data_IF_317230862447
#
_entry.id   IF_317230862447
#
_cell.length_a   1.000
_cell.length_b   1.000
_cell.length_c   1.000
_cell.angle_alpha   90.00
_cell.angle_beta   90.00
_cell.angle_gamma   90.00
#
_symmetry.space_group_name_H-M   'P 1'
#
loop_
_entity.id
_entity.type
_entity.pdbx_description
1 polymer ?
#
# COMPACT_ATOMS: atom_id res chain seq x y z
N UNK A 1 0.65 7.19 -0.12
CA UNK A 1 0.37 5.91 -0.61
C UNK A 1 -0.09 4.69 -0.22
N UNK A 2 0.36 4.54 0.83
CA UNK A 2 0.18 2.85 1.48
C UNK A 2 -1.45 3.30 2.36
N UNK A 3 -1.42 4.74 3.06
CA UNK A 3 -2.88 4.52 3.33
C UNK A 3 -4.35 4.76 2.34
N UNK A 4 -3.90 4.89 1.66
CA UNK A 4 -4.69 5.06 0.09
C UNK A 4 -5.08 3.71 -0.12
N UNK A 5 -4.32 2.84 0.19
CA UNK A 5 -4.59 1.20 -0.55
C UNK A 5 -5.17 0.30 0.21
N UNK A 6 -5.14 0.31 1.90
CA UNK A 6 -5.64 -0.02 3.25
C UNK A 6 -6.69 0.82 3.07
N UNK A 7 -7.60 1.98 2.44
CA UNK A 7 -8.91 2.82 2.73
C UNK A 7 -9.38 1.42 1.53
N UNK A 8 -8.84 1.52 0.36
CA UNK A 8 -9.55 1.00 -0.58
C UNK A 8 -9.68 -0.83 -0.28
N UNK A 9 -9.14 -1.09 0.30
CA UNK A 9 -8.75 -2.81 0.39
C UNK A 9 -9.99 -3.26 1.78
N UNK A 10 -9.75 -2.01 2.40
CA UNK A 10 -10.88 -2.00 3.45
C UNK A 10 -12.61 -2.18 3.01
N UNK A 11 -12.78 -1.11 2.45
CA UNK A 11 -13.81 -0.84 1.53
C UNK A 11 -14.09 -1.99 0.88
N UNK A 12 -13.57 -2.35 0.04
CA UNK A 12 -13.80 -3.67 -0.62
C UNK A 12 -14.21 -4.54 -0.06
N UNK A 13 -13.84 -4.78 1.20
CA UNK A 13 -13.86 -6.23 2.19
C UNK A 13 -15.01 -5.49 3.19
N UNK A 14 -15.60 -5.00 2.65
CA UNK A 14 -16.95 -4.04 3.33
C UNK A 14 -16.58 -3.79 4.77
N UNK A 15 -15.59 -3.40 5.35
CA UNK A 15 -14.84 -3.16 6.87
C UNK A 15 -15.06 -1.43 6.58
N UNK A 16 -15.48 -0.99 8.12
CA UNK A 16 -15.91 -0.07 8.56
C UNK A 16 -14.75 0.11 9.37
N UNK A 17 -13.66 1.63 9.07
CA UNK A 17 -12.56 2.25 10.13
C UNK A 17 -12.43 1.18 11.67
N UNK A 18 -13.71 1.65 12.21
CA UNK A 18 -13.73 0.71 13.35
C UNK A 18 -13.78 -0.78 13.41
N UNK A 19 -13.98 -1.40 11.95
CA UNK A 19 -14.02 -3.04 12.73
C UNK A 19 -12.52 -3.37 12.26
N UNK A 20 -11.61 -2.89 11.24
CA UNK A 20 -10.59 -3.17 11.01
C UNK A 20 -9.75 -2.40 12.05
N UNK A 21 -9.79 -1.57 12.75
CA UNK A 21 -8.78 -1.05 14.18
C UNK A 21 -9.07 -1.87 15.06
N UNK A 22 -10.42 -2.13 15.12
CA UNK A 22 -10.58 -3.57 16.71
C UNK A 22 -10.16 -4.72 16.06
N UNK A 23 -9.96 -5.32 14.71
CA UNK A 23 -9.19 -6.19 14.19
C UNK A 23 -7.31 -6.77 14.67
N UNK A 24 -7.29 -4.96 14.49
CA UNK A 24 -5.49 -4.81 14.70
C UNK A 24 -5.04 -4.34 15.97
N UNK A 25 -6.24 -4.22 16.96
CA UNK A 25 -5.99 -3.85 17.77
C UNK A 25 -5.31 -2.51 17.80
N UNK A 26 -6.23 -1.36 17.39
CA UNK A 26 -5.42 -0.66 17.76
C UNK A 26 -6.34 0.74 17.83
N UNK A 27 -6.17 2.03 18.26
CA UNK A 27 -7.03 2.88 17.66
C UNK A 27 -7.95 3.75 16.54
N UNK A 28 -9.34 3.60 16.23
CA UNK A 28 -9.99 4.02 15.10
C UNK A 28 -9.28 5.57 14.34
N UNK A 29 -9.13 6.42 15.51
CA UNK A 29 -8.62 7.67 15.17
C UNK A 29 -7.03 7.15 14.23
N UNK A 30 -6.25 6.43 15.08
CA UNK A 30 -4.88 5.98 14.07
C UNK A 30 -4.82 5.38 12.98
N UNK A 31 -6.01 4.54 12.57
CA UNK A 31 -6.27 3.91 11.17
C UNK A 31 -6.94 5.28 10.37
N UNK A 32 -7.78 5.79 11.23
CA UNK A 32 -8.23 7.11 9.87
C UNK A 32 -7.41 7.59 9.87
N UNK A 33 -6.37 8.51 10.63
CA UNK A 33 -5.78 9.35 9.93
C UNK A 33 -4.72 8.93 8.98
N UNK A 34 -4.21 7.49 9.10
CA UNK A 34 -3.14 6.77 8.66
C UNK A 34 -3.68 6.82 7.13
N UNK A 35 -5.05 6.05 6.89
CA UNK A 35 -6.10 5.66 5.63
C UNK A 35 -6.02 7.55 4.66
N UNK A 36 -5.61 8.32 5.44
CA UNK A 36 -5.63 9.61 5.07
C UNK A 36 -4.72 10.29 4.57
N UNK A 37 -3.64 9.66 5.24
CA UNK A 37 -1.86 10.27 4.61
C UNK A 37 -2.02 11.24 5.58
N UNK A 38 -2.52 11.13 7.16
CA UNK A 38 -2.21 12.58 8.02
C UNK A 38 -1.04 12.19 9.15
N UNK A 39 -0.99 10.50 8.57
CA UNK A 39 -0.44 9.84 10.14
C UNK A 39 0.57 9.22 9.09
N UNK A 40 1.86 8.35 9.31
CA UNK A 40 2.47 7.20 9.36
C UNK A 40 2.44 5.84 10.13
N UNK A 41 2.31 5.17 9.90
CA UNK A 41 2.53 4.10 10.88
C UNK A 41 3.72 3.42 10.90
N UNK A 42 4.31 2.28 11.95
CA UNK A 42 5.33 1.65 11.72
C UNK A 42 5.47 0.56 10.82
N UNK A 43 6.36 0.20 9.85
CA UNK A 43 6.65 -0.86 8.56
C UNK A 43 5.55 -2.12 9.30
N UNK A 44 5.70 -2.18 10.39
CA UNK A 44 5.11 -4.03 11.11
C UNK A 44 4.04 -3.73 11.68
N UNK A 45 3.05 -2.80 11.80
CA UNK A 45 1.74 -2.28 11.62
C UNK A 45 1.59 -2.49 10.68
N UNK A 46 1.98 -1.44 9.54
CA UNK A 46 1.54 -1.60 7.57
C UNK A 46 1.40 -3.10 7.37
N UNK A 47 2.39 -4.03 7.73
CA UNK A 47 2.47 -5.15 7.31
C UNK A 47 1.20 -5.74 7.62
N UNK A 48 0.72 -5.87 8.91
CA UNK A 48 -0.37 -6.21 9.95
C UNK A 48 -1.37 -5.72 9.14
N UNK A 49 -1.62 -4.22 9.16
CA UNK A 49 -2.73 -4.06 8.00
C UNK A 49 -2.69 -4.52 7.02
N UNK A 50 -1.94 -4.88 6.21
CA UNK A 50 -2.13 -5.12 4.65
C UNK A 50 -2.25 -6.68 5.07
N UNK A 51 -2.03 -7.50 5.46
CA UNK A 51 -2.17 -9.03 6.00
C UNK A 51 -3.62 -9.22 6.44
N UNK A 52 -4.22 -8.33 7.20
CA UNK A 52 -5.28 -8.29 7.82
C UNK A 52 -6.73 -7.90 6.39
N UNK A 53 -5.78 -7.07 5.65
CA UNK A 53 -6.87 -7.27 4.33
C UNK A 53 -7.00 -8.25 3.09
N UNK A 54 -5.71 -9.18 3.44
CA UNK A 54 -5.80 -10.28 2.48
C UNK A 54 -4.54 -10.47 1.42
N UNK A 55 -3.36 -9.65 1.63
CA UNK A 55 -2.83 -9.41 0.60
C UNK A 55 -1.73 -10.51 0.51
N UNK A 56 -1.26 -10.73 -0.16
CA UNK A 56 -0.33 -11.97 0.02
C UNK A 56 1.04 -11.10 0.46
N UNK A 57 2.02 -11.58 1.26
CA UNK A 57 3.44 -11.88 2.29
C UNK A 57 4.05 -10.95 1.06
N UNK A 58 4.27 -11.75 -0.56
CA UNK A 58 5.02 -11.52 -1.78
C UNK A 58 4.66 -9.55 -2.19
N UNK A 59 3.21 -9.47 -2.23
CA UNK A 59 2.48 -8.19 -2.49
C UNK A 59 2.47 -7.10 -1.23
N UNK A 60 2.76 -7.62 -0.36
CA UNK A 60 3.63 -6.79 0.33
C UNK A 60 4.92 -5.86 0.37
N UNK A 61 5.52 -7.15 0.49
CA UNK A 61 7.23 -6.84 0.35
C UNK A 61 7.08 -5.83 -1.00
N UNK A 62 6.53 -6.29 -2.32
CA UNK A 62 6.82 -5.75 -3.28
C UNK A 62 6.17 -3.92 -3.30
N UNK A 63 4.75 -3.76 -2.66
CA UNK A 63 4.52 -2.71 -2.42
C UNK A 63 5.41 -1.85 -1.35
N UNK A 64 5.97 -2.29 -0.53
CA UNK A 64 7.03 -1.51 0.20
C UNK A 64 8.33 -1.45 -0.29
N UNK A 65 8.76 -2.13 -1.18
CA UNK A 65 10.07 -1.66 -2.01
C UNK A 65 9.84 -0.58 -3.03
N UNK A 66 8.36 -0.59 -3.55
CA UNK A 66 8.11 0.48 -4.65
C UNK A 66 8.20 1.85 -4.20
N UNK A 67 7.12 1.67 -2.33
CA UNK A 67 7.52 3.21 -2.32
C UNK A 67 8.67 3.89 -1.66
N UNK A 68 10.04 2.76 -1.16
CA UNK A 68 11.13 2.83 -1.01
C UNK A 68 12.06 3.96 -2.65
N UNK A 69 11.40 3.04 -3.98
CA UNK A 69 12.17 3.57 -5.06
C UNK A 69 11.08 4.85 -5.43
N UNK A 70 9.97 4.87 -5.04
CA UNK A 70 9.37 5.91 -4.85
C UNK A 70 9.72 7.43 -4.65
N UNK A 71 10.32 7.40 -3.23
CA UNK A 71 11.25 7.85 -2.41
C UNK A 71 12.51 8.22 -2.85
N UNK A 72 13.24 7.27 -3.44
CA UNK A 72 14.95 7.34 -3.72
C UNK A 72 14.48 8.18 -5.39
N UNK A 73 13.62 7.93 -6.06
CA UNK A 73 13.03 8.78 -6.90
C UNK A 73 12.83 10.34 -6.90
N UNK A 74 11.77 10.70 -5.64
CA UNK A 74 11.36 11.97 -5.82
C UNK A 74 12.94 12.70 -4.74
N UNK A 75 13.53 12.01 -4.06
CA UNK A 75 14.50 12.59 -3.77
C UNK A 75 15.85 13.00 -4.31
N UNK A 76 16.21 11.86 -5.24
CA UNK A 76 17.51 12.00 -6.02
C UNK A 76 17.04 12.81 -7.75
N UNK A 77 15.41 12.93 -8.08
CA UNK A 77 15.18 13.49 -9.41
C UNK A 77 15.56 12.15 -10.54
N UNK A 78 15.49 11.17 -9.99
CA UNK A 78 16.49 9.99 -10.69
C UNK A 78 15.05 9.23 -11.19
N UNK A 79 15.13 9.25 -12.77
CA UNK A 79 13.76 8.98 -13.12
C UNK A 79 14.61 7.48 -13.92
N UNK A 80 15.91 7.29 -13.52
CA UNK A 80 16.51 6.21 -13.90
C UNK A 80 15.47 4.64 -13.30
N UNK A 81 15.33 4.99 -11.88
CA UNK A 81 14.43 4.02 -10.97
C UNK A 81 12.98 3.60 -11.11
N UNK A 82 12.40 4.00 -12.13
CA UNK A 82 11.21 3.98 -12.67
C UNK A 82 11.56 2.76 -13.44
N UNK A 83 12.62 2.29 -13.73
CA UNK A 83 12.57 0.76 -14.69
C UNK A 83 12.48 -0.47 -13.35
N UNK A 84 12.93 0.15 -12.33
CA UNK A 84 13.24 -1.01 -11.07
C UNK A 84 11.50 -0.64 -10.56
N UNK A 85 10.72 0.17 -10.90
CA UNK A 85 9.52 0.23 -9.93
C UNK A 85 8.54 -0.28 -10.84
N UNK A 86 8.83 -0.55 -12.57
CA UNK A 86 8.28 -1.12 -13.46
C UNK A 86 8.49 -2.64 -13.22
N UNK A 87 9.83 -3.16 -12.90
CA UNK A 87 10.02 -4.23 -12.91
C UNK A 87 9.61 -4.99 -11.46
N UNK A 88 9.50 -4.67 -10.69
CA UNK A 88 8.97 -4.82 -9.46
C UNK A 88 7.02 -4.68 -9.56
N UNK A 89 6.40 -3.67 -10.58
CA UNK A 89 5.32 -3.69 -10.77
C UNK A 89 4.77 -5.23 -11.51
N UNK A 90 5.66 -5.80 -11.78
CA UNK A 90 5.48 -7.00 -13.12
C UNK A 90 5.38 -8.38 -12.27
N UNK A 91 5.70 -8.20 -10.76
CA UNK A 91 5.42 -9.34 -9.67
C UNK A 91 4.29 -9.18 -9.22
N UNK A 92 3.13 -8.17 -9.46
CA UNK A 92 1.79 -8.79 -9.11
C UNK A 92 1.41 -9.13 -9.84
N UNK A 93 0.79 -10.40 -8.85
CA UNK A 93 -0.75 -11.04 -9.63
C UNK A 93 -1.27 -10.65 -9.85
N UNK A 94 -1.75 -10.18 -11.50
CA UNK A 94 -3.44 -9.40 -11.73
C UNK A 94 -4.30 -9.97 -11.70
N UNK A 95 -4.29 -11.69 -11.66
CA UNK A 95 -5.29 -12.15 -11.42
C UNK A 95 -6.12 -11.98 -9.84
N UNK A 96 -5.39 -12.06 -9.13
CA UNK A 96 -5.39 -11.23 -7.41
C UNK A 96 -6.05 -9.81 -7.68
N UNK A 97 -7.35 -9.53 -7.59
CA UNK A 97 -8.20 -8.24 -7.69
C UNK A 97 -7.40 -7.65 -6.44
N UNK A 98 -6.95 -7.35 -5.65
CA UNK A 98 -5.89 -6.86 -4.52
C UNK A 98 -5.16 -5.86 -4.70
N UNK A 99 -3.74 -7.02 -5.60
CA UNK A 99 -2.96 -6.52 -6.19
C UNK A 99 -2.95 -6.29 -7.57
N UNK A 100 -4.27 -6.17 -8.56
CA UNK A 100 -4.11 -5.80 -9.87
C UNK A 100 -4.46 -4.58 -9.37
N UNK A 101 -5.20 -4.07 -8.08
CA UNK A 101 -5.19 -2.66 -7.79
C UNK A 101 -4.26 -2.02 -7.78
N UNK A 102 -3.66 -2.80 -6.96
CA UNK A 102 -2.26 -1.51 -6.58
C UNK A 102 -1.32 -1.48 -7.77
N UNK A 103 -1.23 -2.76 -8.39
CA UNK A 103 -0.23 -2.56 -9.45
C UNK A 103 -0.92 -1.05 -10.57
N UNK A 104 -2.29 -0.87 -10.83
CA UNK A 104 -3.24 0.04 -11.39
C UNK A 104 -2.24 1.18 -10.46
N UNK A 105 -3.00 1.52 -9.37
CA UNK A 105 -2.43 2.70 -8.34
C UNK A 105 -1.07 3.25 -8.76
N UNK A 106 0.17 2.31 -8.28
CA UNK A 106 1.15 2.47 -8.63
C UNK A 106 1.65 3.01 -10.16
N UNK A 107 1.20 2.57 -11.21
CA UNK A 107 1.18 3.17 -11.97
C UNK A 107 1.07 4.57 -12.35
N UNK A 108 -0.12 4.37 -12.28
CA UNK A 108 -0.61 5.73 -11.99
C UNK A 108 0.22 7.06 -11.32
N UNK A 109 0.88 6.15 -10.11
CA UNK A 109 1.40 7.38 -9.48
C UNK A 109 2.37 7.49 -10.23
N UNK A 110 3.28 6.65 -11.19
CA UNK A 110 4.57 6.47 -11.79
C UNK A 110 4.24 7.77 -13.08
N UNK A 111 2.97 7.77 -13.63
CA UNK A 111 2.93 9.12 -14.82
C UNK A 111 2.16 10.31 -14.59
N UNK A 112 2.24 10.46 -13.21
CA UNK A 112 2.20 11.69 -12.56
C UNK A 112 2.87 12.43 -11.97
#
# INVERSE_FOLDING_TARGET
>A
MIGYISRHLREKNNLTVAELARRLSINRATLFRFEKGEKNLSEELVVRVLSELKLKREAIFNSLVILELFHLRDRFKDLGVDKQILDVLRKFDTSDEGEQFMCTYFTTQLNN
#
